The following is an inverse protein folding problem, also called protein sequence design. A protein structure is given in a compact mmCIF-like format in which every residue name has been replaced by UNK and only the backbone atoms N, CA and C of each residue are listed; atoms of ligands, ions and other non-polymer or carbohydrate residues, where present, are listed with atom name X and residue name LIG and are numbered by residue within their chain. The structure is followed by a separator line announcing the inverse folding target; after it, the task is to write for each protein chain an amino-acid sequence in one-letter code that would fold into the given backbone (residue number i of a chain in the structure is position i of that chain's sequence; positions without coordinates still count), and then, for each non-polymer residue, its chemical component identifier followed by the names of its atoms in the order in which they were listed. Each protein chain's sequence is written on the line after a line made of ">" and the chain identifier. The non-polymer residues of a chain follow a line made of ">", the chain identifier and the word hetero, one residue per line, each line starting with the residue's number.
data_IF_041776709839
#
_entry.id   IF_041776709839
#
_cell.length_a   1.000
_cell.length_b   1.000
_cell.length_c   1.000
_cell.angle_alpha   90.00
_cell.angle_beta   90.00
_cell.angle_gamma   90.00
#
_symmetry.space_group_name_H-M   'P 1'
#
loop_
_entity.id
_entity.type
_entity.pdbx_description
1 polymer ?
#
# COMPACT_ATOMS: atom_id res chain seq x y z
N UNK A 1 20.10 -33.47 -3.08
CA UNK A 1 20.14 -32.95 -1.56
C UNK A 1 19.08 -33.40 -0.45
N UNK A 2 19.55 -34.42 0.45
CA UNK A 2 18.19 -34.87 1.27
C UNK A 2 18.75 -34.36 2.74
N UNK A 3 19.62 -33.63 2.70
CA UNK A 3 19.69 -33.26 4.10
C UNK A 3 19.20 -31.67 5.08
N UNK A 4 18.05 -31.62 4.08
CA UNK A 4 17.30 -30.12 4.51
C UNK A 4 16.11 -30.58 5.05
N UNK A 5 15.92 -30.27 6.77
CA UNK A 5 14.56 -30.26 7.49
C UNK A 5 14.06 -28.99 7.77
N UNK A 6 12.71 -28.85 8.67
CA UNK A 6 12.49 -28.02 9.33
C UNK A 6 12.99 -27.87 10.51
N UNK A 7 13.14 -26.98 10.76
CA UNK A 7 14.14 -26.70 12.19
C UNK A 7 12.48 -26.97 13.68
N UNK A 8 11.72 -27.35 13.55
CA UNK A 8 10.98 -27.62 14.16
C UNK A 8 10.70 -29.23 13.92
N UNK A 9 10.82 -29.99 14.51
CA UNK A 9 10.62 -31.56 14.48
C UNK A 9 9.39 -31.65 14.96
N UNK A 10 8.45 -32.22 14.22
CA UNK A 10 7.02 -32.70 14.26
C UNK A 10 7.19 -34.08 13.91
N UNK A 11 5.46 -34.70 13.65
CA UNK A 11 5.36 -36.04 13.61
C UNK A 11 5.86 -36.63 11.83
N UNK A 12 6.00 -35.61 11.53
CA UNK A 12 6.65 -35.77 10.01
C UNK A 12 8.11 -35.49 9.78
N UNK A 13 8.60 -35.74 10.72
CA UNK A 13 10.31 -35.69 10.72
C UNK A 13 10.73 -36.55 10.12
N UNK A 14 11.85 -36.04 8.71
CA UNK A 14 12.76 -37.50 7.91
C UNK A 14 11.57 -37.53 6.55
N UNK A 15 10.41 -36.82 6.67
CA UNK A 15 9.53 -37.31 5.76
C UNK A 15 10.07 -35.59 4.45
N UNK A 16 10.68 -35.18 4.69
CA UNK A 16 11.75 -33.89 3.82
C UNK A 16 10.45 -32.51 3.73
N UNK A 17 11.45 -31.84 3.65
CA UNK A 17 10.93 -30.43 4.36
C UNK A 17 9.48 -30.21 3.23
N UNK A 18 8.81 -30.40 2.46
CA UNK A 18 7.28 -30.09 1.79
C UNK A 18 6.04 -30.72 2.71
N UNK A 19 6.49 -31.61 3.26
CA UNK A 19 5.95 -32.47 4.72
C UNK A 19 5.86 -32.00 5.52
N UNK A 20 7.36 -31.81 6.14
CA UNK A 20 7.48 -31.10 7.65
C UNK A 20 7.15 -29.62 7.92
N UNK A 21 6.81 -28.97 6.77
CA UNK A 21 6.25 -28.08 6.72
C UNK A 21 5.21 -27.44 6.66
N UNK A 22 4.57 -28.64 6.04
CA UNK A 22 3.40 -28.37 5.57
C UNK A 22 1.92 -27.93 6.91
N UNK A 23 2.11 -28.94 7.65
CA UNK A 23 1.14 -28.42 8.93
C UNK A 23 2.31 -27.28 9.95
N UNK A 24 1.36 -26.28 9.92
CA UNK A 24 1.81 -25.47 10.89
C UNK A 24 1.19 -25.31 12.20
N UNK A 25 0.41 -26.20 12.57
CA UNK A 25 -1.05 -26.58 13.44
C UNK A 25 -1.87 -26.66 13.35
N UNK A 26 -2.42 -26.17 14.28
CA UNK A 26 -4.31 -25.97 14.03
C UNK A 26 -4.75 -24.53 13.52
N UNK A 27 -5.07 -24.38 12.26
CA UNK A 27 -5.31 -22.83 11.35
C UNK A 27 -6.47 -23.38 11.14
N UNK A 28 -7.54 -21.97 10.93
CA UNK A 28 -8.51 -22.08 10.08
C UNK A 28 -8.12 -22.30 8.38
N UNK A 29 -8.67 -22.94 8.03
CA UNK A 29 -7.99 -23.36 6.54
C UNK A 29 -8.92 -22.61 5.50
N UNK A 30 -10.20 -21.87 6.05
CA UNK A 30 -11.17 -21.32 5.17
C UNK A 30 -10.41 -20.84 3.98
N UNK A 31 -9.72 -20.04 4.42
CA UNK A 31 -9.25 -18.64 3.01
C UNK A 31 -8.02 -19.48 2.17
N UNK A 32 -7.76 -20.60 2.60
CA UNK A 32 -6.74 -21.52 1.31
C UNK A 32 -7.83 -22.40 0.12
N UNK A 33 -8.97 -22.51 1.27
CA UNK A 33 -9.71 -23.25 0.23
C UNK A 33 -10.88 -22.70 -0.53
N UNK A 34 -10.66 -21.83 -0.24
CA UNK A 34 -11.51 -21.28 -1.29
C UNK A 34 -11.01 -20.01 -2.46
N UNK A 35 -9.47 -20.67 -2.57
CA UNK A 35 -8.62 -20.03 -3.45
C UNK A 35 -8.62 -20.23 -5.17
N UNK A 36 -9.24 -21.10 -5.11
CA UNK A 36 -9.77 -21.80 -6.68
C UNK A 36 -10.72 -21.25 -7.11
N UNK A 37 -11.91 -20.91 -6.24
CA UNK A 37 -13.15 -20.03 -6.16
C UNK A 37 -13.23 -19.18 -6.60
N UNK A 38 -11.80 -18.06 -5.74
CA UNK A 38 -11.77 -16.65 -6.13
C UNK A 38 -10.94 -16.71 -7.46
N UNK A 39 -10.08 -17.62 -8.26
CA UNK A 39 -9.68 -17.00 -9.39
C UNK A 39 -10.87 -17.50 -10.47
N UNK A 40 -11.94 -18.10 -10.20
CA UNK A 40 -13.56 -18.58 -11.39
C UNK A 40 -14.15 -17.16 -10.76
N UNK A 41 -13.76 -16.57 -9.90
CA UNK A 41 -14.67 -15.13 -9.81
C UNK A 41 -14.09 -13.94 -10.38
N UNK A 42 -12.75 -13.92 -10.52
CA UNK A 42 -11.81 -13.20 -11.07
C UNK A 42 -11.51 -12.89 -12.39
N UNK A 43 -12.04 -14.54 -13.12
CA UNK A 43 -11.92 -14.62 -14.19
C UNK A 43 -13.21 -14.44 -15.28
N UNK A 44 -14.22 -14.05 -13.87
CA UNK A 44 -15.58 -13.08 -14.73
C UNK A 44 -15.23 -11.52 -15.35
N UNK A 45 -14.22 -11.31 -14.64
CA UNK A 45 -14.23 -9.69 -15.02
C UNK A 45 -13.62 -9.54 -16.22
N UNK A 46 -14.03 -8.67 -16.94
CA UNK A 46 -13.26 -8.11 -18.28
C UNK A 46 -12.29 -8.14 -18.05
N UNK A 47 -11.17 -9.13 -18.83
CA UNK A 47 -9.32 -9.25 -18.91
C UNK A 47 -9.20 -10.01 -17.55
N UNK A 48 -9.86 -10.34 -17.34
CA UNK A 48 -9.48 -11.26 -15.99
C UNK A 48 -8.87 -10.22 -14.65
N UNK A 49 -7.55 -11.27 -14.04
CA UNK A 49 -6.75 -10.73 -13.18
C UNK A 49 -5.84 -9.14 -13.29
N UNK A 50 -5.76 -9.23 -15.00
CA UNK A 50 -4.52 -8.12 -15.59
C UNK A 50 -5.75 -7.08 -15.77
N UNK A 51 -7.00 -7.39 -16.56
CA UNK A 51 -8.28 -6.58 -16.17
C UNK A 51 -8.41 -5.54 -15.02
N UNK A 52 -8.41 -6.63 -14.13
CA UNK A 52 -8.62 -5.88 -12.87
C UNK A 52 -7.24 -5.29 -12.30
N UNK A 53 -5.64 -5.45 -12.54
CA UNK A 53 -4.35 -4.56 -12.19
C UNK A 53 -4.69 -3.31 -12.80
N UNK A 54 -5.18 -3.12 -14.44
CA UNK A 54 -4.95 -2.23 -15.29
C UNK A 54 -5.92 -1.36 -14.94
N UNK A 55 -7.21 -1.87 -14.39
CA UNK A 55 -8.02 -0.57 -13.80
C UNK A 55 -8.03 -0.06 -12.51
N UNK A 56 -7.44 -0.63 -11.68
CA UNK A 56 -6.71 -0.60 -10.21
C UNK A 56 -5.72 0.35 -11.09
N UNK A 57 -5.08 0.41 -11.51
CA UNK A 57 -3.82 1.08 -11.75
C UNK A 57 -4.01 2.62 -12.42
N UNK A 58 -4.91 3.01 -13.65
CA UNK A 58 -5.48 3.41 -14.50
C UNK A 58 -6.30 4.96 -13.40
N UNK A 59 -7.17 4.31 -12.50
CA UNK A 59 -7.45 4.47 -11.62
C UNK A 59 -7.19 5.80 -10.59
N UNK A 60 -6.06 4.78 -10.14
CA UNK A 60 -4.77 5.46 -8.81
C UNK A 60 -4.47 6.20 -9.33
N UNK A 61 -3.63 6.06 -10.47
CA UNK A 61 -2.88 7.27 -11.05
C UNK A 61 -3.53 8.65 -11.26
N UNK A 62 -5.14 8.20 -12.18
CA UNK A 62 -5.69 9.81 -12.38
C UNK A 62 -6.10 10.27 -10.80
N UNK A 63 -6.52 9.76 -9.71
CA UNK A 63 -6.97 10.08 -8.23
C UNK A 63 -5.56 10.75 -8.41
N UNK A 64 -4.56 10.07 -8.12
CA UNK A 64 -3.26 10.73 -7.37
C UNK A 64 -2.73 12.36 -8.21
N UNK A 65 -2.76 11.94 -9.78
CA UNK A 65 -2.49 12.99 -10.55
C UNK A 65 -3.19 14.54 -10.30
N UNK A 66 -4.49 14.08 -10.23
CA UNK A 66 -5.61 14.73 -9.61
C UNK A 66 -5.57 15.81 -8.33
N UNK A 67 -5.19 14.88 -7.18
CA UNK A 67 -4.81 15.03 -6.00
C UNK A 67 -3.58 15.98 -5.77
N UNK A 68 -2.29 15.53 -6.44
CA UNK A 68 -0.86 16.72 -6.50
C UNK A 68 -1.49 17.94 -7.80
N UNK A 69 -2.20 18.04 -8.73
CA UNK A 69 -2.54 19.04 -8.98
C UNK A 69 -3.21 19.99 -8.15
N UNK A 70 -4.33 19.68 -7.57
CA UNK A 70 -5.01 20.65 -6.48
C UNK A 70 -4.39 20.69 -5.35
N UNK A 71 -3.49 20.09 -4.89
CA UNK A 71 -2.53 20.52 -3.92
C UNK A 71 -1.57 21.35 -4.41
N UNK A 72 -1.24 21.39 -5.44
CA UNK A 72 0.13 21.99 -5.80
C UNK A 72 1.31 21.26 -5.36
N UNK A 73 0.81 19.83 -5.61
CA UNK A 73 2.51 18.61 -4.48
C UNK A 73 2.75 18.07 -5.97
N UNK A 74 3.39 16.90 -5.62
CA UNK A 74 4.19 16.26 -6.60
C UNK A 74 3.56 14.30 -6.08
N UNK A 75 3.43 13.25 -6.84
CA UNK A 75 3.74 11.99 -6.72
C UNK A 75 5.16 11.70 -6.05
N UNK A 76 4.42 10.77 -4.96
CA UNK A 76 6.17 10.43 -4.49
C UNK A 76 6.70 9.12 -4.91
N UNK A 77 5.95 8.95 -6.19
CA UNK A 77 6.40 7.69 -7.04
C UNK A 77 6.17 7.77 -8.89
N UNK A 78 7.17 7.77 -9.48
CA UNK A 78 6.09 7.47 -10.97
C UNK A 78 5.18 6.57 -11.39
N UNK A 79 4.31 7.11 -11.72
CA UNK A 79 3.09 6.26 -12.22
C UNK A 79 3.09 5.05 -13.13
N UNK A 80 3.65 5.06 -13.43
CA UNK A 80 4.65 3.21 -13.93
C UNK A 80 4.65 2.76 -12.59
N UNK A 81 5.13 2.91 -11.34
CA UNK A 81 5.22 1.99 -10.38
C UNK A 81 4.36 2.00 -9.47
N UNK A 82 3.24 2.56 -9.56
CA UNK A 82 1.71 2.79 -8.57
C UNK A 82 1.08 1.44 -8.90
N UNK A 83 1.00 0.82 -8.80
CA UNK A 83 -0.62 -0.27 -9.27
C UNK A 83 -1.49 -0.45 -8.77
N UNK A 84 -1.94 -0.40 -7.56
CA UNK A 84 -3.04 -0.38 -6.80
C UNK A 84 -3.75 0.81 -6.08
N UNK A 85 -1.57 1.25 -5.67
CA UNK A 85 -1.74 2.74 -4.65
C UNK A 85 -0.86 3.57 -4.75
N UNK A 86 -0.63 4.86 -4.58
CA UNK A 86 -0.12 5.98 -4.66
C UNK A 86 -0.07 6.89 -3.65
N UNK A 87 1.56 6.87 -3.82
CA UNK A 87 1.95 8.38 -2.67
C UNK A 87 1.75 9.49 -3.27
N UNK A 88 0.69 10.59 -2.46
CA UNK A 88 0.52 12.00 -3.13
C UNK A 88 0.94 12.87 -1.67
N UNK A 89 1.83 13.78 -2.63
CA UNK A 89 2.79 15.11 -1.71
C UNK A 89 1.50 15.86 -0.84
N UNK A 90 1.60 16.31 0.80
CA UNK A 90 0.71 16.47 0.96
C UNK A 90 1.18 18.46 1.02
N UNK A 91 -0.07 19.33 0.62
CA UNK A 91 0.59 20.84 0.96
C UNK A 91 1.38 21.04 2.47
N UNK A 92 2.26 21.70 2.40
CA UNK A 92 3.34 22.04 3.40
C UNK A 92 2.09 22.83 4.38
N UNK A 93 1.24 23.37 4.30
CA UNK A 93 0.45 24.36 4.93
C UNK A 93 -0.49 23.75 6.24
N UNK A 94 0.10 22.13 5.74
CA UNK A 94 -1.12 21.40 6.85
C UNK A 94 0.62 21.09 7.68
N UNK A 95 1.48 21.70 7.96
CA UNK A 95 2.42 21.04 8.67
C UNK A 95 2.69 19.99 9.90
N UNK A 96 3.02 18.62 8.55
CA UNK A 96 3.47 17.59 8.85
C UNK A 96 5.32 17.93 8.98
N UNK A 97 5.47 18.04 10.46
CA UNK A 97 7.05 17.79 10.84
C UNK A 97 7.74 16.61 11.33
N UNK A 98 6.89 15.87 11.62
CA UNK A 98 6.97 14.63 12.69
C UNK A 98 5.64 13.52 12.44
N UNK A 99 6.00 11.92 12.71
CA UNK A 99 4.85 11.04 12.37
C UNK A 99 3.88 11.22 13.71
N UNK A 100 4.37 11.70 14.48
CA UNK A 100 2.87 12.13 15.44
C UNK A 100 1.66 13.54 14.90
N UNK A 101 2.24 14.30 13.98
CA UNK A 101 1.70 15.30 13.34
C UNK A 101 0.87 14.67 12.27
N UNK A 102 1.24 13.37 11.33
CA UNK A 102 0.71 12.87 10.55
C UNK A 102 -0.30 12.01 10.90
N UNK A 103 -0.60 11.51 12.26
CA UNK A 103 -1.03 10.31 13.07
C UNK A 103 -2.11 11.85 13.36
N UNK A 104 -2.11 12.44 13.87
CA UNK A 104 -3.19 13.65 14.57
C UNK A 104 -4.02 14.19 13.44
N UNK A 105 -3.34 14.11 11.61
CA UNK A 105 -4.34 14.35 10.56
C UNK A 105 -5.17 13.02 10.19
N UNK A 106 -4.38 11.98 10.36
CA UNK A 106 -5.23 10.96 9.90
C UNK A 106 -6.02 10.83 10.99
N UNK A 107 -6.02 11.02 12.52
CA UNK A 107 -7.64 10.65 13.25
C UNK A 107 -8.43 11.49 12.71
N UNK A 108 -8.37 13.09 12.88
CA UNK A 108 -8.99 14.22 12.25
C UNK A 108 -9.92 13.84 11.07
N UNK A 109 -9.22 13.41 9.91
CA UNK A 109 -9.76 12.73 8.78
C UNK A 109 -10.61 11.67 9.10
N UNK A 110 -10.09 10.67 9.82
CA UNK A 110 -12.07 9.57 10.43
C UNK A 110 -12.77 9.85 11.00
N UNK A 111 -12.42 10.97 11.76
CA UNK A 111 -12.83 10.98 12.99
C UNK A 111 -14.11 12.38 12.98
N UNK A 112 -13.68 13.08 11.76
CA UNK A 112 -14.65 14.43 11.19
C UNK A 112 -15.18 14.16 9.85
N UNK A 113 -14.13 13.66 9.53
CA UNK A 113 -14.82 12.92 7.56
C UNK A 113 -14.79 11.39 6.98
N UNK A 114 -14.86 10.49 8.56
CA UNK A 114 -15.30 9.31 7.86
C UNK A 114 -13.86 8.60 6.69
N UNK A 115 -12.67 9.26 6.49
CA UNK A 115 -11.87 9.73 5.59
C UNK A 115 -10.69 8.25 6.03
N UNK A 116 -10.11 7.36 6.18
CA UNK A 116 -9.38 6.59 6.75
C UNK A 116 -8.14 6.29 5.68
N UNK A 117 -6.94 7.08 5.74
CA UNK A 117 -5.77 7.31 4.60
C UNK A 117 -4.85 7.53 5.24
N UNK A 118 -3.49 6.08 5.19
CA UNK A 118 -2.47 6.72 5.59
C UNK A 118 -1.29 7.50 5.34
N UNK A 119 -0.98 7.96 6.37
CA UNK A 119 0.19 9.23 5.98
C UNK A 119 0.88 8.90 6.69
N UNK A 120 2.06 9.40 5.81
CA UNK A 120 3.46 9.68 6.40
C UNK A 120 3.95 10.52 6.49
N UNK A 121 4.85 10.99 7.49
CA UNK A 121 6.18 12.04 7.53
C UNK A 121 7.21 11.63 6.71
N UNK A 122 7.93 12.07 5.69
CA UNK A 122 9.08 12.27 5.47
C UNK A 122 10.16 13.03 6.07
N UNK A 123 11.27 12.71 6.12
CA UNK A 123 12.32 13.67 6.58
C UNK A 123 12.59 14.32 5.47
N UNK A 124 12.94 15.41 5.21
CA UNK A 124 13.90 16.30 4.04
C UNK A 124 15.36 15.75 3.35
N UNK A 125 15.84 15.22 2.77
CA UNK A 125 17.05 15.29 2.58
C UNK A 125 18.02 16.56 2.75
N UNK A 126 19.41 16.24 2.89
CA UNK A 126 20.23 17.21 3.41
C UNK A 126 20.12 17.87 2.08
N UNK A 127 20.47 17.40 1.09
CA UNK A 127 20.56 18.36 -0.05
C UNK A 127 19.44 18.67 -0.58
N UNK A 128 18.52 18.69 -0.09
CA UNK A 128 17.00 19.75 0.14
C UNK A 128 17.31 21.04 0.34
N UNK A 129 17.85 20.85 1.96
CA UNK A 129 18.38 21.81 2.81
C UNK A 129 19.15 23.15 2.69
N UNK A 130 19.74 22.66 1.46
CA UNK A 130 20.29 24.40 1.04
C UNK A 130 19.88 24.98 -0.04
N UNK A 131 18.45 24.74 -0.56
CA UNK A 131 17.60 25.46 -1.40
C UNK A 131 16.98 26.40 -0.12
N UNK A 132 17.13 26.28 1.01
CA UNK A 132 15.96 26.54 2.31
C UNK A 132 16.31 28.09 2.22
N UNK A 133 17.03 28.64 1.79
CA UNK A 133 16.90 30.56 2.11
C UNK A 133 15.66 31.30 1.96
N UNK A 134 15.12 30.91 1.15
CA UNK A 134 14.03 31.75 0.33
C UNK A 134 12.61 31.18 0.12
N UNK A 135 12.16 29.84 0.36
CA UNK A 135 10.79 29.24 0.19
C UNK A 135 10.67 27.92 1.37
N UNK A 136 10.51 27.80 2.72
CA UNK A 136 10.02 27.04 3.97
C UNK A 136 8.95 26.53 3.42
N UNK A 137 7.98 27.18 2.98
CA UNK A 137 6.53 27.06 2.69
C UNK A 137 6.22 26.32 1.62
N UNK A 138 7.16 25.78 0.23
CA UNK A 138 7.55 24.87 -0.15
C UNK A 138 7.51 23.28 -0.47
N UNK A 139 8.61 22.97 1.11
CA UNK A 139 8.82 21.86 1.16
C UNK A 139 7.92 20.54 2.07
N UNK A 140 7.27 19.65 0.87
CA UNK A 140 6.56 19.01 0.87
C UNK A 140 7.19 17.60 1.92
N UNK A 141 6.30 17.48 2.93
CA UNK A 141 7.37 16.32 4.09
C UNK A 141 6.01 15.47 4.54
N UNK A 142 4.72 15.81 4.06
CA UNK A 142 3.99 14.63 4.48
C UNK A 142 3.41 14.15 3.17
N UNK A 143 3.07 13.04 3.52
CA UNK A 143 2.44 12.25 2.30
C UNK A 143 1.25 11.46 2.73
N UNK A 144 0.09 11.28 1.81
CA UNK A 144 -1.10 10.46 1.68
C UNK A 144 -0.65 9.09 0.68
N UNK A 145 -0.91 7.81 1.32
CA UNK A 145 -1.23 6.82 0.31
C UNK A 145 -2.75 6.61 -0.03
N UNK A 146 -3.45 6.80 -1.58
CA UNK A 146 -4.65 6.54 -1.54
C UNK A 146 -4.39 4.91 -2.18
N UNK A 147 -5.64 4.50 -2.76
CA UNK A 147 -5.70 3.27 -2.77
C UNK A 147 -7.02 3.14 -4.27
N UNK A 148 -7.37 2.68 -4.96
CA UNK A 148 -8.86 2.28 -5.61
C UNK A 148 -8.95 0.87 -5.21
N UNK A 149 -9.77 0.47 -4.27
CA UNK A 149 -10.18 -1.24 -4.39
C UNK A 149 -11.22 -1.18 -5.55
N UNK A 150 -11.31 -1.87 -6.34
CA UNK A 150 -11.90 -2.52 -7.85
C UNK A 150 -13.71 -3.38 -7.28
N UNK A 151 -13.22 -3.63 -5.90
CA UNK A 151 -14.60 -5.05 -5.61
C UNK A 151 -15.23 -4.49 -5.21
N UNK A 152 -15.91 -2.97 -5.28
CA UNK A 152 -17.30 -2.35 -4.63
C UNK A 152 -17.80 -2.25 -5.81
N UNK A 153 -17.42 -2.47 -6.84
CA UNK A 153 -18.62 -2.42 -8.23
C UNK A 153 -18.84 -3.83 -8.86
N UNK A 154 -19.55 -5.09 -7.92
CA UNK A 154 -20.08 -5.94 -8.85
C UNK A 154 -21.17 -6.36 -9.25
#
# INVERSE_FOLDING_TARGET
>A
MPDLYHPVVSHEYGNGLAIESAWIGTHDYSSQLVVLEVLDFIDRFEGGIEGIMKRNHDAVVQMAEMLAKAWGTNLGSPPDMCPSMAMVGLPASLGISRDTDASKLRTHLRDHFGVEVPLHYQAPKENEVEVENEDKDSLITGYARISHPSLQHS
#
